data_IF_349831419654
#
_entry.id   IF_349831419654
#
_cell.length_a   1.000
_cell.length_b   1.000
_cell.length_c   1.000
_cell.angle_alpha   90.00
_cell.angle_beta   90.00
_cell.angle_gamma   90.00
#
_symmetry.space_group_name_H-M   'P 1'
#
loop_
_entity.id
_entity.type
_entity.pdbx_description
1 polymer ?
#
# COMPACT_ATOMS: atom_id res chain seq x y z
N UNK A 1 -20.70 -1.80 18.40
CA UNK A 1 -19.60 -1.30 18.49
C UNK A 1 -18.81 -1.82 17.92
N UNK A 2 -17.66 -1.38 16.50
CA UNK A 2 -16.87 -2.07 16.06
C UNK A 2 -15.29 -2.85 16.88
N UNK A 3 -15.44 -3.28 18.03
CA UNK A 3 -14.33 -4.14 18.57
C UNK A 3 -13.62 -5.08 18.09
N UNK A 4 -12.24 -5.09 18.00
CA UNK A 4 -11.53 -5.86 17.21
C UNK A 4 -12.27 -7.14 17.86
N UNK A 5 -12.42 -8.52 17.20
CA UNK A 5 -12.11 -9.75 18.07
C UNK A 5 -10.86 -10.16 18.26
N UNK A 6 -10.77 -11.10 19.12
CA UNK A 6 -9.43 -11.38 19.86
C UNK A 6 -9.55 -12.85 18.36
N UNK A 7 -8.27 -13.13 18.22
CA UNK A 7 -7.32 -14.51 17.74
C UNK A 7 -7.28 -15.35 18.43
N UNK A 8 -7.46 -16.72 18.41
CA UNK A 8 -7.93 -17.19 17.23
C UNK A 8 -9.69 -16.98 17.68
N UNK A 9 -10.50 -17.72 16.86
CA UNK A 9 -10.61 -18.00 15.29
C UNK A 9 -9.74 -16.56 14.32
N UNK A 10 -8.84 -17.04 13.20
CA UNK A 10 -8.61 -16.06 12.23
C UNK A 10 -9.94 -15.66 11.06
N UNK A 11 -9.83 -14.21 11.06
CA UNK A 11 -10.77 -14.49 10.08
C UNK A 11 -11.19 -14.85 8.83
N UNK A 12 -10.00 -15.18 8.36
CA UNK A 12 -10.12 -16.35 7.13
C UNK A 12 -11.17 -17.61 6.92
N UNK A 13 -11.01 -18.10 8.87
CA UNK A 13 -11.81 -19.16 9.12
C UNK A 13 -12.97 -18.96 9.55
N UNK A 14 -13.22 -17.72 10.62
CA UNK A 14 -14.67 -17.55 10.78
C UNK A 14 -14.68 -15.63 11.19
N UNK A 15 -15.29 -15.34 10.13
CA UNK A 15 -15.28 -14.28 9.37
C UNK A 15 -16.31 -13.42 9.84
N UNK A 16 -17.09 -12.81 8.48
CA UNK A 16 -18.38 -11.89 8.56
C UNK A 16 -19.29 -12.80 8.71
N UNK A 17 -20.53 -13.28 9.31
CA UNK A 17 -21.42 -13.88 9.43
C UNK A 17 -21.20 -15.48 10.03
N UNK A 18 -20.19 -15.41 10.61
CA UNK A 18 -19.40 -16.77 10.91
C UNK A 18 -18.70 -17.65 10.01
N UNK A 19 -19.01 -16.72 7.76
CA UNK A 19 -18.23 -17.65 7.41
C UNK A 19 -16.89 -17.25 7.16
N UNK A 20 -15.92 -18.33 6.71
CA UNK A 20 -14.53 -17.33 6.26
C UNK A 20 -14.86 -16.13 5.16
N UNK A 21 -13.72 -15.21 6.08
CA UNK A 21 -13.57 -14.10 5.36
C UNK A 21 -12.24 -13.69 4.72
N UNK A 22 -11.61 -13.01 4.13
CA UNK A 22 -10.86 -12.41 3.48
C UNK A 22 -10.88 -10.78 3.51
N UNK A 23 -10.03 -9.81 4.72
CA UNK A 23 -10.17 -8.48 4.70
C UNK A 23 -8.90 -7.86 4.00
N UNK A 24 -8.94 -7.47 2.85
CA UNK A 24 -7.90 -6.64 1.70
C UNK A 24 -8.45 -5.31 2.62
N UNK A 25 -7.08 -4.59 2.22
CA UNK A 25 -6.81 -3.10 1.79
C UNK A 25 -6.84 -3.22 0.43
N UNK A 26 -7.98 -1.82 0.18
CA UNK A 26 -8.08 -1.68 -1.24
C UNK A 26 -7.35 -1.46 -2.18
N UNK A 27 -6.12 -0.60 -2.27
CA UNK A 27 -4.87 -0.50 -2.49
C UNK A 27 -4.51 -2.31 -3.16
N UNK A 28 -4.34 -3.15 -2.02
CA UNK A 28 -3.79 -4.25 -2.38
C UNK A 28 -4.93 -5.33 -3.46
N UNK A 29 -6.15 -4.80 -3.60
CA UNK A 29 -7.66 -5.25 -3.98
C UNK A 29 -7.78 -4.98 -5.27
N UNK A 30 -7.24 -3.77 -5.55
CA UNK A 30 -6.89 -3.08 -6.65
C UNK A 30 -5.82 -3.29 -7.66
N UNK A 31 -4.59 -3.24 -7.34
CA UNK A 31 -3.18 -3.75 -7.48
C UNK A 31 -3.47 -5.12 -8.40
N UNK A 32 -4.68 -5.89 -7.78
CA UNK A 32 -4.48 -7.28 -8.39
C UNK A 32 -4.95 -7.03 -9.92
N UNK A 33 -5.74 -6.04 -10.15
CA UNK A 33 -6.37 -6.29 -12.07
C UNK A 33 -5.53 -5.15 -12.71
N UNK A 34 -4.75 -4.72 -12.25
CA UNK A 34 -3.09 -4.24 -12.82
C UNK A 34 -2.41 -5.14 -13.04
N UNK A 35 -2.22 -6.02 -12.15
CA UNK A 35 -0.71 -7.15 -11.69
C UNK A 35 -1.30 -8.26 -13.10
N UNK A 36 -2.80 -8.74 -13.28
CA UNK A 36 -3.10 -9.95 -14.13
C UNK A 36 -3.14 -8.85 -15.59
N UNK A 37 -3.50 -7.36 -15.84
CA UNK A 37 -3.50 -7.04 -17.19
C UNK A 37 -1.88 -6.98 -17.33
N UNK A 38 -1.11 -6.55 -16.95
CA UNK A 38 0.22 -6.02 -17.65
C UNK A 38 1.18 -7.64 -17.01
N UNK A 39 0.94 -8.30 -16.52
CA UNK A 39 1.79 -9.61 -16.40
C UNK A 39 2.20 -9.56 -15.05
N UNK A 40 2.21 -10.62 -14.16
CA UNK A 40 3.03 -10.67 -13.09
C UNK A 40 4.72 -9.98 -12.88
N UNK A 41 5.41 -10.83 -14.58
CA UNK A 41 7.00 -10.79 -14.59
C UNK A 41 7.13 -8.84 -14.72
N UNK A 42 6.27 -8.42 -15.44
CA UNK A 42 6.42 -6.71 -15.73
C UNK A 42 5.99 -5.72 -14.66
N UNK A 43 4.90 -6.04 -13.76
CA UNK A 43 4.73 -5.79 -12.33
C UNK A 43 6.06 -6.02 -11.37
N UNK A 44 7.07 -7.20 -11.84
CA UNK A 44 7.73 -7.74 -10.90
C UNK A 44 9.10 -6.89 -11.02
N UNK A 45 9.24 -6.16 -11.90
CA UNK A 45 10.31 -5.14 -12.28
C UNK A 45 10.08 -3.44 -11.27
N UNK A 46 9.15 -3.18 -10.39
CA UNK A 46 8.56 -2.47 -10.18
C UNK A 46 9.53 -2.42 -8.74
N UNK A 47 9.74 -1.46 -7.90
CA UNK A 47 10.17 -2.15 -6.26
C UNK A 47 12.05 -2.81 -6.09
N UNK A 48 11.45 -3.34 -5.08
CA UNK A 48 13.05 -4.15 -4.55
C UNK A 48 12.39 -5.50 -5.12
N UNK A 49 14.04 -6.31 -4.84
CA UNK A 49 13.66 -7.82 -4.43
C UNK A 49 12.56 -8.48 -3.93
N UNK A 50 12.74 -7.82 -2.33
CA UNK A 50 11.86 -8.16 -1.42
C UNK A 50 10.62 -7.70 -1.27
N UNK A 51 10.50 -6.62 -1.92
CA UNK A 51 9.14 -5.66 -1.52
C UNK A 51 8.86 -5.15 -3.50
N UNK A 52 8.34 -6.07 -3.67
CA UNK A 52 7.71 -5.96 -5.19
C UNK A 52 6.73 -5.19 -5.53
N UNK A 53 7.02 -4.00 -6.72
CA UNK A 53 5.78 -3.32 -6.84
C UNK A 53 5.83 -2.21 -6.54
N UNK A 54 4.69 -1.09 -6.71
CA UNK A 54 4.31 0.17 -6.80
C UNK A 54 3.48 0.47 -4.99
N UNK A 55 4.24 0.97 -4.40
CA UNK A 55 2.67 1.68 -3.21
C UNK A 55 2.22 3.05 -3.30
N UNK A 56 0.85 3.34 -2.89
CA UNK A 56 0.88 4.89 -2.66
C UNK A 56 0.61 5.16 -0.82
N UNK A 57 1.45 6.48 -0.98
CA UNK A 57 1.89 7.05 0.16
C UNK A 57 1.42 8.44 -0.12
N UNK A 58 1.14 8.61 1.53
CA UNK A 58 -0.09 10.21 1.38
C UNK A 58 1.58 10.74 2.26
N UNK A 59 1.67 12.14 1.17
CA UNK A 59 2.64 12.93 2.00
C UNK A 59 2.12 14.14 2.65
N UNK A 60 2.19 14.30 4.17
CA UNK A 60 1.17 15.27 4.53
C UNK A 60 2.30 15.91 5.96
N UNK A 61 2.19 17.24 6.09
CA UNK A 61 2.68 17.52 7.26
C UNK A 61 3.31 18.87 6.62
N UNK A 62 4.87 19.75 7.26
CA UNK A 62 5.19 20.54 6.61
C UNK A 62 6.14 20.40 5.72
N UNK A 63 5.54 19.86 4.47
CA UNK A 63 6.44 19.96 3.01
C UNK A 63 5.51 20.88 2.06
N UNK A 64 6.41 21.43 1.05
CA UNK A 64 6.04 22.11 0.25
C UNK A 64 4.47 21.43 -0.89
N UNK A 65 4.58 20.12 -1.04
CA UNK A 65 3.53 19.95 -1.70
C UNK A 65 3.06 18.58 -1.05
N UNK A 66 2.35 18.68 -0.50
CA UNK A 66 1.66 17.49 0.42
C UNK A 66 0.39 17.13 -1.05
N UNK A 67 0.47 15.54 -0.67
CA UNK A 67 -0.64 15.10 -1.89
C UNK A 67 -0.56 13.77 -1.50
N UNK A 68 -1.30 12.79 -2.09
CA UNK A 68 -0.93 11.19 -2.22
C UNK A 68 -0.13 10.85 -3.59
N UNK A 69 0.57 9.86 -3.04
CA UNK A 69 1.63 10.04 -4.44
C UNK A 69 1.71 8.33 -4.72
N UNK A 70 1.97 7.42 -5.59
CA UNK A 70 2.44 6.55 -6.29
C UNK A 70 3.96 6.21 -6.33
N UNK A 71 4.91 5.79 -5.65
CA UNK A 71 6.31 5.42 -5.84
C UNK A 71 6.37 4.27 -6.10
N UNK A 72 7.83 3.39 -6.57
CA UNK A 72 8.05 2.20 -6.33
C UNK A 72 8.73 2.01 -5.28
N UNK A 73 8.51 0.53 -4.75
CA UNK A 73 9.56 0.13 -2.94
C UNK A 73 10.87 0.22 -3.38
N UNK A 74 11.49 1.00 -2.08
CA UNK A 74 12.91 0.96 -2.06
C UNK A 74 13.55 2.88 -2.39
N UNK A 75 12.11 3.61 -2.78
CA UNK A 75 12.83 5.19 -2.99
C UNK A 75 13.21 5.07 -1.43
N UNK A 76 13.90 6.18 -0.99
CA UNK A 76 13.91 7.13 0.15
C UNK A 76 13.42 7.86 0.44
N UNK A 77 12.92 8.34 1.96
CA UNK A 77 12.15 9.57 2.56
C UNK A 77 13.00 10.34 1.66
N UNK A 78 14.32 10.71 1.84
CA UNK A 78 15.05 12.22 1.15
C UNK A 78 14.90 12.46 -0.20
N UNK A 79 14.30 11.61 -1.00
CA UNK A 79 13.87 11.65 -2.20
C UNK A 79 12.57 12.03 -2.50
N UNK A 80 11.23 11.09 -1.82
CA UNK A 80 9.97 11.55 -1.26
C UNK A 80 9.79 12.67 -0.97
N UNK A 81 10.27 12.98 0.49
CA UNK A 81 10.37 14.56 0.74
C UNK A 81 10.69 15.47 -0.08
N UNK A 82 12.10 15.48 -0.81
CA UNK A 82 12.88 16.13 -2.06
C UNK A 82 12.44 16.17 -2.79
N UNK A 83 12.62 15.49 -3.50
CA UNK A 83 11.99 15.79 -5.09
C UNK A 83 10.81 15.38 -5.53
N UNK A 84 9.70 14.60 -4.24
CA UNK A 84 8.38 14.36 -4.82
C UNK A 84 7.80 16.17 -4.04
N UNK A 85 8.08 16.09 -3.07
CA UNK A 85 7.54 16.84 -1.68
C UNK A 85 7.64 17.90 -1.84
N UNK A 86 8.93 18.44 -2.51
CA UNK A 86 9.40 19.87 -2.85
C UNK A 86 10.38 20.58 -1.61
N UNK A 87 10.56 19.66 -0.67
CA UNK A 87 11.22 19.96 0.28
C UNK A 87 10.16 20.50 2.03
N UNK A 88 10.82 20.55 2.37
CA UNK A 88 10.33 21.00 3.69
C UNK A 88 9.69 22.75 3.89
N UNK A 89 8.57 22.75 4.12
CA UNK A 89 8.25 23.98 4.67
C UNK A 89 9.35 24.80 5.82
N UNK A 90 10.28 25.91 5.87
CA UNK A 90 10.85 26.32 7.00
C UNK A 90 9.49 27.14 7.45
#
# INVERSE_FOLDING_TARGET
>A
AGRPRMKPPRIGVVGYLGKPTQSNNVETLAIVATVLKMGASNYAKYGTEKSIGTKMISLCGNVKKPGAYEIPFGMTLREIIYDIGGGIVG
#
